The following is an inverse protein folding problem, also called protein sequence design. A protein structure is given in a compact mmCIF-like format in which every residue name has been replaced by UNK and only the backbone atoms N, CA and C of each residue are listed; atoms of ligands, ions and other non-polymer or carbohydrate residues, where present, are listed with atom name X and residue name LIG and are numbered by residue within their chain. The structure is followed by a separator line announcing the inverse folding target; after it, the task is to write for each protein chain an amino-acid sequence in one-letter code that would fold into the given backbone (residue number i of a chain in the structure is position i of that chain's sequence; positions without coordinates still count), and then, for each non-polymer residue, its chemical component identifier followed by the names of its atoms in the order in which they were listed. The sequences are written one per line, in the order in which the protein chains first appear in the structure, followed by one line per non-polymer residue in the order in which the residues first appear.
data_IF_025676063030
#
_entry.id   IF_025676063030
#
_cell.length_a   1.000
_cell.length_b   1.000
_cell.length_c   1.000
_cell.angle_alpha   90.00
_cell.angle_beta   90.00
_cell.angle_gamma   90.00
#
_symmetry.space_group_name_H-M   'P 1'
#
loop_
_entity.id
_entity.type
_entity.pdbx_description
1 polymer ?
#
# COMPACT_ATOMS: atom_id res chain seq x y z
N UNK A 1 -2.08 -8.78 7.78
CA UNK A 1 -2.78 -8.94 9.48
C UNK A 1 -1.50 -9.56 9.82
N UNK A 2 -1.43 -9.32 11.37
CA UNK A 2 -0.10 -10.05 11.86
C UNK A 2 -0.11 -11.28 12.16
N UNK A 3 1.19 -12.03 11.79
CA UNK A 3 1.21 -13.07 11.29
C UNK A 3 0.81 -14.26 12.60
N UNK A 4 -0.39 -15.04 11.73
CA UNK A 4 -0.76 -15.83 13.04
C UNK A 4 -0.20 -17.00 13.48
N UNK A 5 -0.89 -17.58 14.52
CA UNK A 5 0.33 -18.21 15.67
C UNK A 5 0.86 -19.39 14.72
N UNK A 6 0.11 -20.11 13.74
CA UNK A 6 0.68 -21.25 13.35
C UNK A 6 1.98 -21.19 12.40
N UNK A 7 2.05 -20.13 11.68
CA UNK A 7 2.86 -19.36 10.75
C UNK A 7 4.64 -19.25 11.98
N UNK A 8 4.04 -18.43 12.95
CA UNK A 8 4.99 -17.82 14.10
C UNK A 8 5.86 -19.53 14.26
N UNK A 9 4.71 -20.24 15.12
CA UNK A 9 4.83 -21.54 15.75
C UNK A 9 6.06 -22.14 14.39
N UNK A 10 5.75 -22.25 12.91
CA UNK A 10 6.20 -23.09 11.99
C UNK A 10 7.68 -22.38 12.14
N UNK A 11 7.82 -21.51 12.17
CA UNK A 11 9.36 -20.61 11.79
C UNK A 11 10.39 -20.58 12.94
N UNK A 12 9.66 -21.30 14.92
CA UNK A 12 10.53 -21.32 15.22
C UNK A 12 10.78 -22.73 15.47
N UNK A 13 9.67 -23.66 15.14
CA UNK A 13 10.39 -25.28 14.57
C UNK A 13 11.01 -25.30 13.62
N UNK A 14 11.44 -24.79 12.22
CA UNK A 14 12.38 -24.78 11.58
C UNK A 14 13.29 -24.17 12.34
N UNK A 15 13.44 -23.14 13.16
CA UNK A 15 14.66 -22.89 14.02
C UNK A 15 15.24 -24.22 14.72
N UNK A 16 14.46 -24.74 15.53
CA UNK A 16 14.66 -25.86 16.40
C UNK A 16 15.04 -27.02 15.19
N UNK A 17 14.95 -27.05 14.30
CA UNK A 17 14.88 -28.24 12.60
C UNK A 17 13.94 -29.25 13.52
N UNK A 18 12.66 -29.12 13.69
CA UNK A 18 12.15 -30.29 13.86
C UNK A 18 10.93 -29.97 12.87
N UNK A 19 10.85 -29.46 11.98
CA UNK A 19 10.53 -28.74 9.99
C UNK A 19 11.48 -28.62 9.61
N UNK A 20 11.29 -28.88 8.62
CA UNK A 20 12.14 -28.90 7.15
C UNK A 20 11.68 -27.27 6.30
N UNK A 21 12.47 -26.96 5.03
CA UNK A 21 11.80 -25.57 4.59
C UNK A 21 10.45 -25.96 3.94
N UNK A 22 10.22 -27.35 3.46
CA UNK A 22 9.24 -27.96 2.55
C UNK A 22 8.30 -27.68 3.68
N UNK A 23 8.14 -28.36 4.82
CA UNK A 23 7.11 -28.19 5.51
C UNK A 23 6.52 -26.75 6.27
N UNK A 24 7.68 -25.68 6.09
CA UNK A 24 7.32 -24.54 6.09
C UNK A 24 5.98 -23.81 5.53
N UNK A 25 7.21 -24.11 3.66
CA UNK A 25 6.40 -23.70 2.34
C UNK A 25 4.70 -23.78 2.64
N UNK A 26 4.76 -25.48 2.66
CA UNK A 26 3.27 -25.66 3.35
C UNK A 26 2.09 -25.09 3.80
N UNK A 27 2.92 -24.77 5.20
CA UNK A 27 1.85 -23.97 6.39
C UNK A 27 1.68 -22.34 5.76
N UNK A 28 2.61 -21.74 4.86
CA UNK A 28 2.97 -20.44 4.37
C UNK A 28 1.88 -20.14 2.84
N UNK A 29 1.63 -21.58 2.04
CA UNK A 29 0.53 -21.72 1.07
C UNK A 29 -0.56 -21.72 1.39
N UNK A 30 -0.93 -22.42 2.62
CA UNK A 30 -2.19 -22.59 3.28
C UNK A 30 -2.80 -21.52 4.02
N UNK A 31 -1.72 -20.79 4.68
CA UNK A 31 -2.17 -19.09 4.85
C UNK A 31 -2.59 -18.42 3.76
N UNK A 32 -1.66 -18.61 2.53
CA UNK A 32 -1.65 -17.49 1.39
C UNK A 32 -3.36 -17.81 0.36
N UNK A 33 -3.89 -19.06 0.48
CA UNK A 33 -4.99 -19.86 0.08
C UNK A 33 -5.96 -19.44 1.24
N UNK A 34 -6.10 -19.25 2.40
CA UNK A 34 -7.13 -18.89 2.89
C UNK A 34 -7.35 -17.04 2.92
N UNK A 35 -5.92 -16.19 3.33
CA UNK A 35 -6.37 -14.55 2.76
C UNK A 35 -6.41 -14.45 1.32
N UNK A 36 -6.22 -15.01 0.12
CA UNK A 36 -7.18 -15.11 -1.02
C UNK A 36 -8.33 -14.99 -1.20
N UNK A 37 -8.80 -16.46 -0.53
CA UNK A 37 -10.29 -16.39 -0.68
C UNK A 37 -11.02 -15.00 0.41
N UNK A 38 -10.35 -15.19 1.63
CA UNK A 38 -11.20 -13.45 2.11
C UNK A 38 -10.99 -12.34 1.06
N UNK A 39 -10.08 -12.06 0.37
CA UNK A 39 -9.91 -11.09 -0.38
C UNK A 39 -11.17 -11.40 -1.43
N UNK A 40 -11.54 -12.83 -2.16
CA UNK A 40 -12.37 -13.13 -2.56
C UNK A 40 -13.84 -12.61 -2.14
N UNK A 41 -14.32 -13.29 -1.27
CA UNK A 41 -15.43 -13.05 -0.28
C UNK A 41 -15.36 -11.18 -0.47
N UNK A 42 -14.50 -10.89 0.09
CA UNK A 42 -14.53 -9.46 0.19
C UNK A 42 -15.10 -8.68 -1.05
N UNK A 43 -15.31 -9.32 -2.30
CA UNK A 43 -14.69 -8.96 -3.45
C UNK A 43 -14.57 -7.67 -4.10
N UNK A 44 -12.70 -7.85 -3.25
CA UNK A 44 -12.00 -7.76 -4.36
C UNK A 44 -11.33 -7.33 -5.54
N UNK A 45 -11.08 -6.20 -6.62
CA UNK A 45 -11.19 -6.74 -8.05
C UNK A 45 -9.51 -7.12 -8.47
N UNK A 46 -8.28 -6.79 -7.52
CA UNK A 46 -6.93 -7.28 -7.42
C UNK A 46 -6.35 -8.02 -6.09
N UNK A 47 -5.97 -9.16 -5.92
CA UNK A 47 -5.63 -10.04 -4.97
C UNK A 47 -4.18 -10.00 -5.12
N UNK A 48 -3.42 -10.38 -3.91
CA UNK A 48 -2.62 -10.38 -3.35
C UNK A 48 -1.75 -12.01 -2.53
N UNK A 49 -0.71 -12.17 -2.64
CA UNK A 49 -0.34 -13.39 -1.66
C UNK A 49 -0.33 -13.09 -0.50
N UNK A 50 -0.81 -11.74 0.15
CA UNK A 50 -0.29 -11.27 1.72
C UNK A 50 0.88 -11.00 1.99
N UNK A 51 2.18 -11.05 1.00
CA UNK A 51 3.19 -11.44 1.10
C UNK A 51 3.72 -12.14 2.54
N UNK A 52 3.33 -13.33 2.56
CA UNK A 52 2.82 -14.31 3.97
C UNK A 52 4.46 -14.97 3.77
N UNK A 53 5.20 -14.99 2.98
CA UNK A 53 6.37 -15.53 2.72
C UNK A 53 7.58 -14.50 3.28
N UNK A 54 7.63 -13.16 3.36
CA UNK A 54 8.77 -11.98 3.89
C UNK A 54 9.43 -12.34 5.08
N UNK A 55 10.00 -12.37 5.60
CA UNK A 55 10.18 -11.44 7.21
C UNK A 55 10.04 -10.07 7.25
N UNK A 56 9.82 -9.39 7.06
CA UNK A 56 9.97 -8.14 6.53
C UNK A 56 10.10 -7.52 4.87
N UNK A 57 9.57 -6.67 4.46
CA UNK A 57 10.05 -6.04 3.20
C UNK A 57 11.23 -6.24 2.83
N UNK A 58 12.34 -5.07 3.89
CA UNK A 58 13.41 -5.18 3.03
C UNK A 58 14.44 -6.54 2.66
N UNK A 59 14.27 -7.38 4.03
CA UNK A 59 15.09 -8.46 4.11
C UNK A 59 14.15 -9.59 2.57
N UNK A 60 13.15 -9.61 2.70
CA UNK A 60 13.30 -10.59 1.65
C UNK A 60 13.40 -10.27 -0.02
N UNK A 61 13.38 -8.53 -0.29
CA UNK A 61 14.32 -8.64 -1.28
C UNK A 61 15.47 -8.98 -1.43
N UNK A 62 16.31 -8.00 0.12
CA UNK A 62 18.09 -7.92 -0.06
C UNK A 62 18.53 -9.53 0.17
N UNK A 63 18.23 -10.49 0.46
CA UNK A 63 18.53 -11.73 0.62
C UNK A 63 18.34 -12.32 -0.87
N UNK A 64 17.94 -11.78 -1.89
CA UNK A 64 17.91 -12.26 -3.53
C UNK A 64 18.70 -11.20 -4.18
N UNK A 65 19.67 -10.85 -3.75
CA UNK A 65 20.73 -9.52 -4.08
C UNK A 65 22.08 -10.29 -3.53
N UNK A 66 22.92 -9.97 -4.58
CA UNK A 66 24.29 -9.93 -4.24
C UNK A 66 24.47 -8.66 -3.57
N UNK A 67 25.71 -8.55 -2.26
CA UNK A 67 26.36 -7.32 -2.10
C UNK A 67 25.73 -6.70 -0.59
N UNK A 68 24.60 -7.73 0.02
CA UNK A 68 24.32 -7.39 1.05
C UNK A 68 24.36 -8.42 2.10
N UNK A 69 24.54 -7.76 3.59
CA UNK A 69 24.67 -8.46 5.04
C UNK A 69 23.20 -8.38 5.55
N UNK A 70 22.50 -9.46 6.04
CA UNK A 70 20.98 -8.78 6.95
C UNK A 70 21.85 -8.72 8.70
N UNK A 71 21.56 -7.19 9.07
CA UNK A 71 22.37 -6.99 10.36
C UNK A 71 20.71 -7.08 11.38
N UNK A 72 21.18 -5.96 12.44
CA UNK A 72 20.12 -6.07 13.75
C UNK A 72 18.54 -5.10 12.91
N UNK A 73 17.73 -5.63 14.04
CA UNK A 73 16.71 -4.75 13.84
C UNK A 73 16.54 -3.38 14.03
N UNK A 74 16.03 -2.52 13.26
CA UNK A 74 15.36 -1.28 13.38
C UNK A 74 13.82 -1.12 13.75
N UNK A 75 13.20 -0.33 14.27
CA UNK A 75 11.97 0.05 14.21
C UNK A 75 11.44 0.65 12.54
N UNK A 76 10.44 0.32 11.82
CA UNK A 76 10.01 0.31 10.56
C UNK A 76 9.26 1.38 10.56
N UNK A 77 9.30 3.13 10.09
CA UNK A 77 8.64 4.30 10.69
C UNK A 77 8.34 4.19 12.01
N UNK A 78 7.16 5.22 11.96
CA UNK A 78 6.49 5.14 13.17
C UNK A 78 5.55 3.58 13.62
N UNK A 79 6.12 2.96 13.37
CA UNK A 79 4.65 1.59 13.76
C UNK A 79 5.75 0.81 14.97
N UNK A 80 4.82 -0.38 15.20
CA UNK A 80 4.96 -1.43 16.21
C UNK A 80 5.73 -2.84 15.88
N UNK A 81 6.50 -2.73 14.34
CA UNK A 81 6.94 -3.67 13.40
C UNK A 81 8.83 -2.94 12.99
N UNK A 82 9.29 -3.96 13.12
CA UNK A 82 10.62 -4.17 13.06
C UNK A 82 10.97 -4.72 11.51
N UNK A 83 12.30 -4.55 11.40
CA UNK A 83 13.34 -4.82 9.55
C UNK A 83 14.34 -5.57 10.57
N UNK A 84 14.80 -5.98 10.16
CA UNK A 84 16.06 -6.71 9.63
C UNK A 84 16.59 -5.81 8.80
N UNK A 85 17.87 -5.10 9.47
CA UNK A 85 18.51 -3.82 8.18
C UNK A 85 19.48 -4.60 7.17
N UNK A 86 19.70 -4.33 6.06
CA UNK A 86 20.39 -4.93 5.26
C UNK A 86 21.54 -3.64 5.49
N UNK A 87 22.76 -4.46 5.33
CA UNK A 87 24.17 -3.58 4.66
C UNK A 87 25.13 -3.81 4.02
N UNK A 88 24.91 -2.80 3.21
CA UNK A 88 25.54 -3.21 2.28
C UNK A 88 27.18 -2.89 1.79
N UNK A 89 27.58 -4.27 1.57
CA UNK A 89 29.03 -4.58 1.57
C UNK A 89 29.40 -4.51 0.58
N UNK A 90 28.74 -4.71 -0.39
CA UNK A 90 29.45 -4.71 -2.31
C UNK A 90 28.28 -4.08 -2.75
N UNK A 91 28.82 -3.80 -4.18
CA UNK A 91 27.33 -3.15 -5.21
C UNK A 91 26.37 -4.09 -5.33
N UNK A 92 25.82 -4.25 -5.39
CA UNK A 92 24.32 -4.82 -5.07
C UNK A 92 24.01 -5.42 -6.96
N UNK A 93 23.58 -6.57 -6.77
CA UNK A 93 23.33 -7.17 -8.11
C UNK A 93 22.38 -8.15 -7.91
N UNK A 94 21.75 -7.86 -9.29
CA UNK A 94 20.28 -9.08 -9.26
C UNK A 94 21.26 -10.74 -9.85
N UNK A 95 20.96 -11.48 -9.76
CA UNK A 95 21.38 -12.52 -9.79
C UNK A 95 20.27 -14.06 -10.57
N UNK A 96 18.60 -13.30 -10.17
CA UNK A 96 17.64 -14.78 -10.59
C UNK A 96 16.25 -13.74 -9.78
N UNK A 97 15.53 -14.34 -10.56
CA UNK A 97 14.18 -13.93 -10.07
C UNK A 97 14.13 -14.29 -8.42
N UNK A 98 13.51 -13.01 -7.84
CA UNK A 98 12.99 -13.05 -6.16
C UNK A 98 12.01 -13.30 -6.22
N UNK A 99 10.83 -12.73 -6.39
CA UNK A 99 9.45 -12.36 -6.31
C UNK A 99 8.70 -13.56 -7.27
N UNK A 100 9.02 -14.12 -8.37
CA UNK A 100 8.49 -14.59 -9.84
C UNK A 100 7.73 -16.02 -9.11
N UNK A 101 8.73 -16.88 -8.51
CA UNK A 101 7.97 -18.20 -7.90
C UNK A 101 7.37 -17.78 -6.69
N UNK A 102 6.90 -17.05 -6.14
CA UNK A 102 5.67 -16.52 -5.42
C UNK A 102 4.65 -16.39 -5.71
N UNK A 103 4.64 -15.10 -6.39
CA UNK A 103 3.67 -14.84 -7.72
C UNK A 103 3.03 -15.60 -8.41
N UNK A 104 3.61 -16.26 -9.25
CA UNK A 104 3.45 -17.60 -10.00
C UNK A 104 2.31 -18.30 -9.02
N UNK A 105 3.11 -19.08 -8.04
CA UNK A 105 2.19 -19.99 -6.95
C UNK A 105 1.04 -19.26 -6.80
N UNK A 106 0.83 -18.08 -6.39
CA UNK A 106 -0.41 -17.33 -5.85
C UNK A 106 -1.21 -17.08 -7.32
N UNK A 107 -0.56 -16.80 -8.27
CA UNK A 107 -1.78 -16.63 -9.45
C UNK A 107 -2.35 -18.06 -9.74
N UNK A 108 -1.73 -18.86 -10.16
CA UNK A 108 -1.82 -20.59 -10.17
C UNK A 108 -3.30 -20.95 -9.04
N UNK A 109 -3.09 -20.32 -7.63
CA UNK A 109 -3.38 -20.09 -6.88
C UNK A 109 -5.48 -19.24 -7.03
N UNK A 110 -5.21 -18.41 -7.84
CA UNK A 110 -6.33 -17.29 -8.06
C UNK A 110 -7.22 -18.35 -8.97
N UNK A 111 -6.79 -18.81 -10.01
CA UNK A 111 -7.17 -19.65 -10.97
C UNK A 111 -7.73 -21.17 -10.17
N UNK A 112 -7.10 -21.31 -9.50
CA UNK A 112 -7.68 -22.59 -9.15
C UNK A 112 -8.84 -22.31 -7.84
N UNK A 113 -9.49 -21.06 -7.56
CA UNK A 113 -10.35 -20.46 -6.68
C UNK A 113 -11.68 -19.91 -7.64
N UNK A 114 -11.08 -19.70 -9.05
CA UNK A 114 -12.08 -18.89 -9.56
C UNK A 114 -13.03 -20.37 -9.79
N UNK A 115 -11.96 -21.29 -10.66
CA UNK A 115 -12.79 -22.88 -11.04
C UNK A 115 -13.64 -23.39 -9.70
N UNK A 116 -13.09 -23.39 -8.54
CA UNK A 116 -13.92 -23.53 -7.76
C UNK A 116 -15.28 -23.04 -7.35
N UNK A 117 -15.14 -22.01 -7.71
CA UNK A 117 -15.86 -20.98 -7.28
C UNK A 117 -17.13 -20.45 -8.63
N UNK A 118 -17.29 -20.88 -9.97
CA UNK A 118 -17.37 -21.06 -11.12
C UNK A 118 -17.41 -19.35 -11.33
N UNK A 119 -16.45 -18.82 -11.07
CA UNK A 119 -16.12 -17.29 -11.10
C UNK A 119 -15.09 -17.40 -12.63
N UNK A 120 -14.82 -16.10 -12.59
CA UNK A 120 -13.47 -15.35 -13.73
C UNK A 120 -12.49 -15.18 -12.68
N UNK A 121 -10.97 -15.18 -13.13
CA UNK A 121 -10.19 -15.26 -12.00
C UNK A 121 -10.04 -14.19 -12.28
N UNK A 122 -9.79 -13.44 -10.59
CA UNK A 122 -8.81 -12.08 -10.44
C UNK A 122 -7.45 -11.98 -10.71
N UNK A 123 -7.09 -10.91 -10.99
CA UNK A 123 -5.93 -10.91 -11.32
C UNK A 123 -5.00 -10.41 -10.10
N UNK A 124 -3.47 -11.14 -9.70
CA UNK A 124 -3.05 -11.19 -8.69
C UNK A 124 -2.18 -10.51 -8.96
N UNK A 125 -1.47 -8.82 -7.93
CA UNK A 125 -0.12 -8.35 -8.03
C UNK A 125 0.80 -8.79 -7.37
N UNK A 126 1.67 -8.59 -7.97
CA UNK A 126 3.05 -8.95 -7.82
C UNK A 126 3.57 -7.47 -6.47
N UNK A 127 4.71 -7.34 -5.48
CA UNK A 127 4.40 -6.61 -4.99
C UNK A 127 6.13 -6.65 -4.88
N UNK A 128 6.59 -5.09 -4.55
CA UNK A 128 8.09 -4.96 -4.51
C UNK A 128 8.83 -4.16 -3.86
N UNK A 129 9.58 -3.53 -3.33
CA UNK A 129 10.13 -2.78 -2.55
C UNK A 129 10.71 -1.59 -3.36
N UNK A 130 10.91 -0.59 -3.36
CA UNK A 130 11.35 0.43 -4.17
C UNK A 130 12.65 0.55 -4.32
N UNK A 131 13.73 1.05 -4.75
CA UNK A 131 14.86 1.08 -5.08
C UNK A 131 15.33 2.18 -3.57
N UNK A 132 14.89 3.04 -4.40
CA UNK A 132 14.50 4.70 -2.52
C UNK A 132 14.18 4.44 -1.68
N UNK A 133 13.36 3.44 -1.08
CA UNK A 133 12.55 3.19 0.24
C UNK A 133 14.00 2.15 0.28
N UNK A 134 14.39 1.49 -0.36
CA UNK A 134 15.44 0.15 0.04
C UNK A 134 16.95 0.51 0.40
N UNK A 135 17.29 1.47 -0.63
CA UNK A 135 18.53 2.32 0.05
C UNK A 135 18.40 3.04 1.04
N UNK A 136 17.27 3.97 1.63
CA UNK A 136 17.19 4.75 2.82
C UNK A 136 17.20 4.11 3.61
N UNK A 137 16.30 2.46 3.68
CA UNK A 137 16.15 1.98 4.99
C UNK A 137 17.48 1.11 5.07
N UNK A 138 18.41 0.94 4.29
CA UNK A 138 19.94 0.38 4.50
C UNK A 138 21.28 1.13 4.92
N UNK A 139 21.89 0.06 5.32
CA UNK A 139 23.21 0.47 6.00
C UNK A 139 24.03 0.29 5.07
N UNK A 140 24.54 1.77 3.89
CA UNK A 140 25.13 2.21 2.86
C UNK A 140 26.44 2.91 3.33
N UNK A 141 27.30 2.73 4.28
CA UNK A 141 28.11 3.96 5.06
C UNK A 141 29.29 3.53 4.30
N UNK A 142 29.58 2.30 3.83
CA UNK A 142 30.65 1.82 3.08
C UNK A 142 31.10 2.53 1.82
N UNK A 143 29.87 2.28 1.07
CA UNK A 143 29.83 2.78 -0.32
C UNK A 143 28.87 3.98 -0.94
N UNK A 144 28.22 4.82 0.34
CA UNK A 144 27.84 5.32 0.01
C UNK A 144 26.25 5.75 -0.41
N UNK A 145 25.06 6.01 -0.07
CA UNK A 145 23.54 5.59 -0.05
C UNK A 145 23.39 6.09 -1.56
N UNK A 146 23.95 7.03 -2.24
CA UNK A 146 23.26 7.29 -3.92
C UNK A 146 23.89 6.39 -4.22
N UNK A 147 25.53 6.08 -4.42
CA UNK A 147 25.74 4.81 -5.41
C UNK A 147 25.07 3.13 -5.08
N UNK A 148 24.60 2.94 -3.98
CA UNK A 148 23.72 1.56 -3.53
C UNK A 148 22.34 2.02 -3.92
N UNK A 149 21.66 3.23 -3.52
CA UNK A 149 20.16 3.21 -4.23
C UNK A 149 20.38 3.52 -5.64
N UNK A 150 21.20 3.67 -6.67
CA UNK A 150 20.92 3.50 -8.19
C UNK A 150 21.72 2.31 -8.60
N UNK A 151 22.38 1.82 -7.95
CA UNK A 151 22.83 -0.04 -8.25
C UNK A 151 21.61 -0.69 -7.80
N UNK A 152 21.15 -0.61 -7.14
CA UNK A 152 19.69 -1.19 -6.37
C UNK A 152 18.22 -0.99 -7.38
N UNK A 153 18.17 -0.06 -8.51
CA UNK A 153 17.56 0.00 -8.82
C UNK A 153 17.73 -0.26 -10.38
N UNK A 154 18.38 -0.78 -10.91
CA UNK A 154 19.31 -1.50 -12.15
C UNK A 154 19.25 -3.08 -11.73
N UNK A 155 19.18 -3.52 -10.40
CA UNK A 155 19.34 -4.54 -9.97
C UNK A 155 17.88 -5.02 -9.81
N UNK A 156 16.53 -4.06 -9.27
CA UNK A 156 15.01 -4.37 -9.60
C UNK A 156 14.61 -4.28 -10.67
N UNK A 157 15.38 -3.79 -11.56
CA UNK A 157 14.71 -3.47 -12.91
C UNK A 157 14.85 -4.41 -13.45
N UNK A 158 15.73 -5.86 -13.03
CA UNK A 158 15.70 -6.75 -13.70
C UNK A 158 15.07 -7.88 -13.01
N UNK A 159 14.91 -7.76 -12.03
CA UNK A 159 12.82 -8.42 -11.10
C UNK A 159 11.86 -7.37 -11.65
N UNK A 160 12.01 -6.68 -12.21
CA UNK A 160 10.72 -6.27 -12.91
C UNK A 160 9.87 -6.50 -14.17
N UNK A 161 11.60 -6.86 -14.99
CA UNK A 161 11.44 -7.92 -16.43
C UNK A 161 11.19 -8.81 -16.11
N UNK A 162 12.10 -9.59 -14.99
CA UNK A 162 11.67 -10.85 -15.06
C UNK A 162 10.22 -11.12 -14.41
N UNK A 163 9.04 -10.42 -13.89
CA UNK A 163 7.89 -10.72 -13.22
C UNK A 163 6.91 -10.47 -14.39
N UNK A 164 7.57 -9.26 -15.49
CA UNK A 164 6.65 -8.76 -16.70
C UNK A 164 6.44 -10.11 -17.19
N UNK A 165 7.76 -10.53 -17.32
CA UNK A 165 8.21 -11.67 -18.60
C UNK A 165 7.25 -12.73 -17.98
N UNK A 166 6.99 -13.08 -16.68
CA UNK A 166 6.19 -14.26 -16.06
C UNK A 166 4.88 -14.14 -16.28
N UNK A 167 4.66 -13.10 -16.70
CA UNK A 167 3.03 -12.37 -16.96
C UNK A 167 2.17 -11.90 -16.27
N UNK A 168 3.11 -11.13 -15.11
CA UNK A 168 2.23 -10.39 -14.01
C UNK A 168 1.76 -9.22 -14.85
N UNK A 169 0.37 -9.27 -14.20
CA UNK A 169 -0.33 -8.16 -14.41
C UNK A 169 -0.50 -6.91 -14.06
N UNK A 170 -0.16 -6.83 -13.14
CA UNK A 170 0.14 -5.84 -12.10
C UNK A 170 1.45 -5.80 -11.23
N UNK A 171 2.71 -5.39 -11.20
CA UNK A 171 3.72 -4.68 -10.33
C UNK A 171 3.48 -3.33 -9.69
N UNK A 172 3.16 -3.59 -8.12
CA UNK A 172 3.05 -2.96 -7.31
C UNK A 172 4.93 -2.79 -6.62
N UNK A 173 5.10 -1.29 -6.88
CA UNK A 173 6.48 -1.03 -6.25
C UNK A 173 6.13 0.15 -5.25
N UNK A 174 6.99 -0.32 -3.85
CA UNK A 174 6.58 -0.04 -2.35
C UNK A 174 7.70 0.71 -2.73
N UNK A 175 6.92 2.78 -1.94
CA UNK A 175 8.18 3.44 -2.38
C UNK A 175 8.09 4.17 -0.79
N UNK A 176 7.73 3.77 0.39
CA UNK A 176 7.58 4.42 1.68
C UNK A 176 7.94 5.42 1.93
N UNK A 177 9.83 5.53 1.56
CA UNK A 177 10.33 6.57 2.21
C UNK A 177 10.18 7.68 1.02
N UNK A 178 9.66 7.84 0.48
CA UNK A 178 9.18 9.14 -0.15
C UNK A 178 8.90 10.08 0.37
N UNK A 179 8.07 9.55 1.83
CA UNK A 179 7.44 10.55 2.99
C UNK A 179 8.50 11.05 3.58
N UNK A 180 9.77 10.19 3.29
CA UNK A 180 11.01 11.17 4.63
C UNK A 180 11.61 12.14 3.74
N UNK A 181 11.07 12.84 2.62
CA UNK A 181 11.50 13.49 1.67
C UNK A 181 10.85 14.98 2.04
N UNK A 182 11.61 16.18 2.79
CA UNK A 182 11.29 17.15 3.13
C UNK A 182 11.74 18.33 2.07
N UNK A 183 10.78 19.69 2.45
CA UNK A 183 10.24 20.71 1.30
C UNK A 183 11.90 21.42 0.61
N UNK A 184 13.07 20.55 1.21
CA UNK A 184 13.74 21.61 1.36
C UNK A 184 15.07 20.36 0.43
N UNK A 185 14.58 19.11 0.54
CA UNK A 185 15.16 17.74 0.28
C UNK A 185 15.55 17.79 -0.91
N UNK A 186 15.83 19.13 -2.36
CA UNK A 186 16.29 18.83 -3.90
C UNK A 186 17.10 17.81 -4.37
N UNK A 187 17.99 17.56 -3.31
CA UNK A 187 19.23 16.29 -3.56
C UNK A 187 18.49 14.82 -3.43
N UNK A 188 17.69 14.66 -2.32
CA UNK A 188 16.60 13.73 -2.36
C UNK A 188 15.66 13.10 -3.53
N UNK A 189 14.94 14.46 -4.00
CA UNK A 189 14.22 14.43 -5.14
C UNK A 189 14.65 14.01 -6.24
N UNK A 190 16.64 14.53 -6.73
CA UNK A 190 16.69 13.82 -7.78
C UNK A 190 16.91 12.86 -7.84
N UNK A 191 17.87 12.09 -6.74
CA UNK A 191 17.99 10.68 -6.45
C UNK A 191 17.27 9.92 -6.40
N UNK A 192 16.00 10.03 -5.83
CA UNK A 192 14.67 9.46 -5.66
C UNK A 192 13.97 9.17 -7.42
N UNK A 193 13.83 10.35 -7.87
CA UNK A 193 13.67 10.53 -9.84
C UNK A 193 14.36 9.55 -10.23
N UNK A 194 16.01 9.83 -10.31
CA UNK A 194 17.01 8.71 -11.43
C UNK A 194 16.76 7.29 -10.80
N UNK A 195 16.31 7.13 -9.21
CA UNK A 195 16.22 5.75 -9.47
C UNK A 195 15.19 5.01 -9.41
N UNK A 196 14.02 5.48 -9.51
CA UNK A 196 12.75 5.39 -10.22
C UNK A 196 12.49 5.44 -11.41
N UNK A 197 13.76 6.37 -12.21
CA UNK A 197 13.69 6.15 -13.78
C UNK A 197 14.45 4.94 -14.16
N UNK A 198 15.33 4.54 -13.42
CA UNK A 198 15.86 3.51 -14.22
C UNK A 198 15.61 2.42 -13.80
N UNK A 199 14.72 2.47 -12.58
CA UNK A 199 13.88 0.95 -11.64
C UNK A 199 12.81 0.94 -13.46
N UNK A 200 11.56 1.64 -13.78
CA UNK A 200 11.42 1.09 -14.97
C UNK A 200 11.96 1.11 -16.67
N UNK A 201 12.58 1.61 -16.49
CA UNK A 201 13.62 1.77 -17.44
C UNK A 201 13.38 0.22 -18.61
N UNK A 202 12.77 0.24 -19.78
CA UNK A 202 12.30 -0.94 -20.52
C UNK A 202 11.51 -2.33 -20.12
N UNK A 203 10.83 -1.53 -19.50
CA UNK A 203 9.82 -2.53 -18.50
C UNK A 203 8.84 -2.49 -19.09
N UNK A 204 7.96 -3.12 -19.92
CA UNK A 204 7.12 -3.00 -20.92
C UNK A 204 5.61 -4.54 -20.30
N UNK A 205 4.76 -4.72 -20.71
CA UNK A 205 3.57 -5.79 -21.08
C UNK A 205 2.99 -5.24 -19.49
N UNK A 206 3.47 -5.03 -19.06
CA UNK A 206 2.58 -5.08 -17.23
C UNK A 206 1.92 -3.21 -16.63
N UNK A 207 1.39 -3.11 -15.79
CA UNK A 207 0.82 -2.17 -15.05
C UNK A 207 1.53 -2.15 -13.92
N UNK A 208 2.62 -1.08 -14.52
CA UNK A 208 3.09 -0.30 -13.10
C UNK A 208 2.75 0.32 -12.51
N UNK A 209 2.27 0.57 -10.72
CA UNK A 209 1.41 1.04 -9.68
C UNK A 209 2.67 1.26 -8.53
N UNK A 210 3.10 2.87 -8.44
CA UNK A 210 3.34 2.98 -7.45
C UNK A 210 3.24 3.64 -6.25
N UNK A 211 2.94 2.52 -5.11
CA UNK A 211 2.28 3.03 -4.15
C UNK A 211 3.68 3.90 -2.78
N UNK A 212 2.89 4.97 -2.15
CA UNK A 212 3.10 5.60 -1.31
C UNK A 212 2.43 5.56 0.09
N UNK A 213 2.95 4.81 1.13
CA UNK A 213 2.24 4.48 1.93
C UNK A 213 3.47 5.00 3.30
N UNK A 214 2.59 5.36 4.59
CA UNK A 214 3.41 5.83 5.52
C UNK A 214 3.55 7.04 6.30
N UNK A 215 2.60 8.01 5.21
CA UNK A 215 3.10 9.28 5.62
C UNK A 215 2.48 10.23 4.26
N UNK A 216 2.82 11.55 4.68
CA UNK A 216 2.89 12.45 3.57
C UNK A 216 3.89 12.46 2.86
N UNK A 217 3.93 12.57 1.25
CA UNK A 217 4.28 12.37 0.18
C UNK A 217 4.41 13.39 -0.43
N UNK A 218 3.31 14.88 -0.54
CA UNK A 218 3.65 15.83 -0.78
C UNK A 218 4.82 16.81 -0.95
N UNK A 219 5.61 16.64 -0.09
CA UNK A 219 6.61 17.81 0.24
C UNK A 219 7.70 16.98 -1.43
N UNK A 220 7.52 15.35 -1.65
CA UNK A 220 8.41 14.83 -2.48
C UNK A 220 8.22 15.90 -3.90
N UNK A 221 6.95 16.28 -4.26
CA UNK A 221 6.46 17.08 -5.44
C UNK A 221 5.70 16.20 -6.28
N UNK A 222 4.84 17.01 -6.96
CA UNK A 222 4.07 16.26 -8.34
C UNK A 222 4.66 16.18 -9.29
N UNK A 223 6.26 16.55 -9.73
CA UNK A 223 6.66 16.57 -10.69
C UNK A 223 7.38 15.15 -10.52
N UNK A 224 8.26 14.46 -9.23
CA UNK A 224 8.40 13.52 -9.48
C UNK A 224 7.45 12.31 -9.78
N UNK A 225 6.60 12.69 -9.31
CA UNK A 225 5.58 10.85 -9.47
C UNK A 225 5.15 10.71 -10.83
N UNK A 226 4.44 12.37 -11.48
CA UNK A 226 4.00 12.31 -12.53
C UNK A 226 5.01 12.87 -14.12
N UNK A 227 6.52 12.87 -13.86
CA UNK A 227 7.32 12.36 -14.70
C UNK A 227 7.96 11.08 -15.31
N UNK A 228 7.54 10.11 -14.55
CA UNK A 228 7.59 8.60 -14.40
C UNK A 228 6.60 7.80 -15.12
N UNK A 229 6.67 6.83 -16.15
CA UNK A 229 5.74 6.18 -16.67
C UNK A 229 5.13 4.86 -15.47
N UNK A 230 4.90 5.21 -14.69
CA UNK A 230 4.38 4.78 -13.73
C UNK A 230 2.14 4.93 -14.76
N UNK A 231 1.35 3.94 -14.33
CA UNK A 231 0.49 3.58 -14.58
C UNK A 231 -0.76 4.69 -13.78
N UNK A 232 -0.13 3.75 -12.53
CA UNK A 232 -1.27 4.17 -11.77
C UNK A 232 -0.49 4.74 -10.01
N UNK A 233 -0.81 5.31 -9.22
CA UNK A 233 -0.70 5.54 -8.02
C UNK A 233 -1.13 5.12 -6.98
N UNK A 234 -0.56 4.74 -5.89
CA UNK A 234 -1.71 4.63 -4.52
C UNK A 234 -0.75 5.58 -3.27
N UNK A 235 -1.51 6.53 -2.92
CA UNK A 235 -1.60 7.66 -1.61
C UNK A 235 -2.21 6.53 -0.50
N UNK A 236 -1.53 6.93 0.61
CA UNK A 236 -2.06 6.99 2.21
C UNK A 236 -2.61 8.36 2.15
N UNK A 237 -3.81 8.12 2.74
CA UNK A 237 -4.68 9.00 2.47
C UNK A 237 -5.38 9.48 4.00
N UNK A 238 -4.61 8.58 5.07
CA UNK A 238 -5.18 8.47 6.50
C UNK A 238 -3.67 8.94 7.16
N UNK A 239 -2.78 8.41 7.13
CA UNK A 239 -1.10 9.04 7.64
C UNK A 239 -1.38 10.80 6.69
N UNK A 240 -1.45 10.22 5.47
CA UNK A 240 -0.99 11.49 4.92
C UNK A 240 -2.35 12.39 4.48
N UNK A 241 -2.81 12.77 5.12
CA UNK A 241 -3.39 14.18 5.04
C UNK A 241 -3.92 15.07 3.29
N UNK A 242 -2.25 15.38 3.44
CA UNK A 242 -1.86 16.62 2.57
C UNK A 242 -1.55 15.74 0.98
N UNK A 243 -1.77 14.99 0.98
CA UNK A 243 -1.73 13.81 -0.55
C UNK A 243 -2.65 13.44 -1.10
N UNK A 244 -3.83 14.51 -1.07
CA UNK A 244 -5.19 14.66 -1.98
C UNK A 244 -4.48 15.89 -2.73
N UNK A 245 -2.91 16.85 -2.47
CA UNK A 245 -2.48 17.46 -3.39
C UNK A 245 -2.47 16.94 -4.89
N UNK A 246 -1.42 15.91 -4.38
CA UNK A 246 -0.61 14.81 -5.41
C UNK A 246 -2.09 14.17 -6.12
N UNK A 247 -3.19 14.24 -5.94
CA UNK A 247 -4.52 13.62 -6.22
C UNK A 247 -4.97 14.66 -7.26
N UNK A 248 -4.76 15.95 -6.68
CA UNK A 248 -5.28 16.80 -7.35
C UNK A 248 -4.88 17.39 -9.12
N UNK A 249 -3.33 17.24 -8.36
CA UNK A 249 -2.51 17.41 -10.01
C UNK A 249 -2.12 16.34 -10.52
N UNK A 250 -2.76 14.77 -10.07
CA UNK A 250 -2.38 13.76 -11.10
C UNK A 250 -3.17 13.88 -12.47
N UNK A 251 -2.38 12.99 -13.82
CA UNK A 251 -3.13 13.64 -15.14
C UNK A 251 -4.01 12.90 -14.73
N UNK A 252 -4.82 12.82 -15.62
CA UNK A 252 -6.59 12.28 -15.77
C UNK A 252 -6.10 10.63 -16.69
N UNK A 253 -4.73 10.79 -17.10
CA UNK A 253 -4.79 9.09 -17.48
C UNK A 253 -3.81 8.35 -16.60
N UNK A 254 -3.73 8.47 -15.54
CA UNK A 254 -2.75 7.92 -14.69
C UNK A 254 -4.28 7.25 -13.57
N UNK A 255 -4.30 6.19 -13.30
CA UNK A 255 -4.50 5.67 -12.05
C UNK A 255 -4.20 6.25 -10.87
N UNK A 256 -5.48 6.28 -10.24
CA UNK A 256 -5.49 6.73 -8.49
C UNK A 256 -6.02 5.34 -7.86
N UNK A 257 -5.27 5.16 -6.85
CA UNK A 257 -5.39 3.53 -5.88
C UNK A 257 -5.68 4.68 -4.52
N UNK A 258 -6.81 5.42 -3.59
CA UNK A 258 -6.91 5.72 -2.30
C UNK A 258 -6.84 4.67 -1.54
N UNK A 259 -5.67 5.22 -0.97
CA UNK A 259 -5.45 4.56 0.74
C UNK A 259 -6.77 5.10 1.42
N UNK A 260 -7.77 4.58 1.56
CA UNK A 260 -8.64 5.17 2.42
C UNK A 260 -8.99 4.14 3.88
N UNK A 261 -8.92 3.29 3.90
CA UNK A 261 -9.27 1.90 5.02
C UNK A 261 -7.48 2.26 5.52
N UNK A 262 -8.03 3.17 6.52
CA UNK A 262 -6.97 2.96 8.18
C UNK A 262 -5.97 1.93 8.23
N UNK A 263 -5.13 1.36 8.03
CA UNK A 263 -4.02 0.02 8.04
C UNK A 263 -3.53 0.56 9.67
N UNK A 264 -3.53 1.01 10.56
CA UNK A 264 -3.05 1.25 11.30
C UNK A 264 -3.87 1.58 13.09
N UNK A 265 -5.09 1.51 12.73
CA UNK A 265 -6.16 1.31 13.44
C UNK A 265 -7.00 -0.01 13.65
N UNK A 266 -7.40 -0.36 14.56
CA UNK A 266 -8.42 -1.18 14.82
C UNK A 266 -9.96 -1.07 14.86
N UNK A 267 -10.32 0.41 14.28
CA UNK A 267 -11.39 0.83 14.24
C UNK A 267 -11.80 0.87 12.67
N UNK A 268 -13.07 0.12 12.72
CA UNK A 268 -13.78 0.08 11.19
C UNK A 268 -13.80 1.30 10.71
N UNK A 269 -13.54 1.53 9.50
CA UNK A 269 -13.43 2.71 8.65
C UNK A 269 -15.08 3.12 8.25
N UNK A 270 -15.43 4.15 8.13
CA UNK A 270 -17.24 4.77 7.84
C UNK A 270 -16.48 4.42 6.07
N UNK A 271 -17.71 3.10 5.49
CA UNK A 271 -18.07 3.28 4.25
C UNK A 271 -18.18 4.13 3.20
N UNK A 272 -18.97 5.35 3.80
CA UNK A 272 -19.50 6.90 3.06
C UNK A 272 -17.75 7.46 2.63
N UNK A 273 -17.05 7.63 3.65
CA UNK A 273 -16.00 8.18 3.62
C UNK A 273 -15.22 7.81 2.39
N UNK A 274 -15.15 6.66 2.67
CA UNK A 274 -14.25 5.33 1.34
C UNK A 274 -14.80 6.02 -0.12
N UNK A 275 -16.82 5.29 -0.19
CA UNK A 275 -17.30 6.03 -1.41
C UNK A 275 -16.82 7.77 -1.74
N UNK A 276 -16.86 8.04 -0.74
CA UNK A 276 -16.72 9.49 -1.23
C UNK A 276 -14.97 9.93 -1.60
N UNK A 277 -14.49 9.12 -0.99
CA UNK A 277 -12.95 9.22 -1.05
C UNK A 277 -12.25 8.61 -3.24
N UNK A 278 -13.27 7.55 -3.33
CA UNK A 278 -13.15 7.07 -4.44
C UNK A 278 -13.67 8.24 -5.69
N UNK A 279 -14.92 8.58 -5.34
CA UNK A 279 -16.20 9.41 -5.93
C UNK A 279 -14.94 10.97 -6.38
N UNK A 280 -14.19 11.95 -5.15
CA UNK A 280 -13.71 12.60 -5.57
C UNK A 280 -12.43 12.62 -6.35
N UNK A 281 -11.75 11.54 -6.37
CA UNK A 281 -10.81 11.02 -7.10
C UNK A 281 -11.23 10.79 -8.44
N UNK A 282 -12.10 10.69 -9.15
CA UNK A 282 -12.91 10.21 -10.07
C UNK A 282 -13.32 11.26 -10.11
N UNK A 283 -13.65 12.67 -10.01
CA UNK A 283 -14.02 13.38 -10.28
C UNK A 283 -13.23 15.00 -10.66
N UNK A 284 -11.80 14.27 -10.20
CA UNK A 284 -10.89 15.58 -10.34
C UNK A 284 -9.94 15.31 -11.76
N UNK A 285 -9.74 16.08 -12.65
CA UNK A 285 -9.25 16.40 -13.89
C UNK A 285 -10.28 15.31 -14.90
N UNK A 286 -11.50 14.99 -14.86
CA UNK A 286 -12.25 14.19 -15.49
C UNK A 286 -11.95 12.71 -15.59
N UNK A 287 -11.22 12.17 -14.89
CA UNK A 287 -10.27 11.04 -14.47
C UNK A 287 -11.64 9.69 -14.94
N UNK A 288 -12.60 9.96 -14.34
CA UNK A 288 -13.90 8.55 -14.27
C UNK A 288 -13.11 7.68 -13.32
N UNK A 289 -14.42 6.92 -12.93
CA UNK A 289 -14.00 5.97 -11.67
C UNK A 289 -13.60 4.39 -12.47
N UNK A 290 -13.24 3.78 -13.77
CA UNK A 290 -12.76 3.30 -14.53
C UNK A 290 -11.10 3.40 -14.29
N UNK A 291 -10.55 4.57 -13.70
CA UNK A 291 -9.24 4.67 -12.96
C UNK A 291 -8.97 5.14 -11.50
N UNK A 292 -9.86 4.40 -10.90
CA UNK A 292 -9.97 4.49 -9.40
C UNK A 292 -9.95 3.36 -8.79
N UNK A 293 -9.25 3.17 -7.75
CA UNK A 293 -8.97 2.11 -6.77
C UNK A 293 -9.48 2.71 -5.24
N UNK A 294 -9.57 1.81 -4.68
CA UNK A 294 -9.75 1.57 -2.95
C UNK A 294 -8.90 0.79 -2.76
N UNK A 295 -8.16 1.16 -1.76
CA UNK A 295 -7.20 0.45 -0.69
C UNK A 295 -7.02 0.55 0.51
N UNK A 296 -6.37 -0.65 1.21
CA UNK A 296 -6.21 0.12 2.76
C UNK A 296 -4.83 1.26 2.59
N UNK A 297 -4.77 2.10 3.94
CA UNK A 297 -3.72 3.14 3.56
C UNK A 297 -2.23 2.42 3.58
N UNK A 298 -1.77 1.72 3.90
CA UNK A 298 -0.99 0.73 4.29
C UNK A 298 -0.93 -0.65 4.11
N UNK A 299 -0.08 -1.31 4.41
CA UNK A 299 -0.19 -3.31 4.55
C UNK A 299 -0.99 -3.45 6.12
N UNK A 300 -1.84 -4.94 6.27
CA UNK A 300 -2.41 -4.75 7.14
C UNK A 300 -1.77 -5.84 8.07
N UNK A 301 -0.41 -5.90 7.92
CA UNK A 301 0.40 -6.90 8.54
C UNK A 301 0.17 -5.57 10.47
N UNK A 302 0.20 -4.85 10.42
CA UNK A 302 -0.12 -4.28 11.82
C UNK A 302 -1.37 -4.31 12.58
N UNK A 303 -2.17 -5.00 12.28
CA UNK A 303 -3.64 -5.19 12.82
C UNK A 303 -4.12 -6.55 12.97
N UNK A 304 -4.70 -6.96 14.15
CA UNK A 304 -5.37 -8.42 14.56
C UNK A 304 -5.97 -8.61 13.01
N UNK A 305 -5.79 -10.13 12.99
CA UNK A 305 -6.87 -10.46 11.66
C UNK A 305 -7.62 -10.66 11.59
N UNK A 306 -8.74 -10.46 12.89
CA UNK A 306 -9.83 -10.93 12.12
C UNK A 306 -10.22 -8.84 12.15
N UNK A 307 -9.89 -7.94 12.48
CA UNK A 307 -9.74 -6.53 12.35
C UNK A 307 -9.45 -6.45 10.94
N UNK A 308 -8.40 -6.99 10.55
CA UNK A 308 -7.73 -7.06 8.98
C UNK A 308 -8.70 -7.31 8.04
N UNK A 309 -9.87 -8.50 8.02
CA UNK A 309 -10.79 -9.07 7.46
C UNK A 309 -12.13 -8.00 7.03
N UNK A 310 -12.57 -7.27 8.32
CA UNK A 310 -13.36 -6.76 8.71
C UNK A 310 -12.89 -5.32 7.82
N UNK A 311 -11.68 -4.83 7.77
CA UNK A 311 -11.75 -3.63 6.84
C UNK A 311 -11.43 -4.04 5.36
N UNK A 312 -11.14 -5.41 5.12
CA UNK A 312 -11.41 -5.98 3.57
C UNK A 312 -12.66 -6.12 3.29
N UNK A 313 -13.04 -6.41 4.24
CA UNK A 313 -14.84 -6.22 3.64
C UNK A 313 -15.60 -5.18 3.52
N UNK A 314 -14.96 -4.59 4.65
CA UNK A 314 -15.65 -2.57 4.30
C UNK A 314 -15.30 -2.12 2.90
N UNK A 315 -14.13 -2.57 2.75
CA UNK A 315 -13.55 -1.87 1.44
C UNK A 315 -14.02 -2.17 0.36
N UNK A 316 -14.55 -4.20 0.40
CA UNK A 316 -15.07 -4.04 -1.08
C UNK A 316 -16.88 -3.70 -1.46
N UNK A 317 -17.36 -3.15 -0.17
CA UNK A 317 -18.82 -2.65 -0.27
C UNK A 317 -18.50 -1.58 -0.47
N UNK A 318 -17.84 -0.82 0.01
CA UNK A 318 -17.32 0.66 -0.06
C UNK A 318 -17.07 1.09 -1.98
N UNK A 319 -16.11 0.23 -2.51
CA UNK A 319 -15.82 -0.22 -3.90
C UNK A 319 -17.07 -0.79 -4.68
N UNK A 320 -18.19 -1.34 -4.58
CA UNK A 320 -19.31 -1.48 -5.03
C UNK A 320 -20.08 -0.48 -4.77
N UNK A 321 -20.36 -0.13 -4.09
CA UNK A 321 -21.39 1.54 -4.01
C UNK A 321 -20.73 2.48 -4.25
N UNK A 322 -18.90 2.25 -4.52
CA UNK A 322 -18.97 3.90 -5.40
C UNK A 322 -19.19 3.35 -6.53
N UNK A 323 -19.01 2.50 -7.55
CA UNK A 323 -19.24 1.69 -8.80
C UNK A 323 -20.88 2.14 -9.26
N UNK A 324 -21.22 2.56 -8.12
CA UNK A 324 -23.01 2.66 -8.47
C UNK A 324 -23.36 3.93 -9.58
N UNK A 325 -23.56 3.90 -10.60
CA UNK A 325 -23.78 4.78 -11.64
C UNK A 325 -24.85 5.56 -11.64
N UNK A 326 -26.09 4.99 -11.22
CA UNK A 326 -27.62 5.96 -11.01
C UNK A 326 -27.06 6.67 -9.85
N UNK A 327 -27.15 8.00 -9.57
CA UNK A 327 -27.21 8.94 -8.40
C UNK A 327 -28.15 8.42 -7.50
N UNK A 328 -29.37 8.41 -8.18
CA UNK A 328 -30.55 8.66 -6.92
C UNK A 328 -30.12 6.84 -6.25
N UNK A 329 -30.07 5.70 -7.09
CA UNK A 329 -29.66 4.78 -6.40
C UNK A 329 -28.24 4.96 -4.95
N UNK A 330 -27.41 5.68 -5.66
CA UNK A 330 -26.21 6.13 -4.98
C UNK A 330 -26.56 6.53 -3.47
N UNK A 331 -27.19 7.51 -3.83
CA UNK A 331 -27.91 8.79 -2.75
C UNK A 331 -28.59 7.48 -1.68
N UNK A 332 -29.43 6.57 -2.02
CA UNK A 332 -30.17 5.83 -1.42
C UNK A 332 -29.26 4.55 -0.21
N UNK A 333 -28.20 4.49 -0.79
CA UNK A 333 -27.02 3.46 -0.66
C UNK A 333 -26.18 4.10 0.58
N UNK A 334 -26.59 5.62 0.53
CA UNK A 334 -25.41 6.22 1.75
C UNK A 334 -26.25 6.23 2.90
N UNK A 335 -26.00 6.70 3.88
CA UNK A 335 -26.01 6.75 5.25
C UNK A 335 -25.72 8.56 5.60
N UNK A 336 -26.66 9.62 4.85
CA UNK A 336 -26.11 11.43 5.01
C UNK A 336 -25.95 11.41 6.73
N UNK A 337 -25.72 10.86 7.37
CA UNK A 337 -25.62 10.70 8.70
C UNK A 337 -24.13 10.72 9.10
N UNK A 338 -23.83 10.00 8.73
CA UNK A 338 -22.59 9.02 8.69
C UNK A 338 -21.30 10.53 8.45
N UNK A 339 -21.48 11.06 7.73
CA UNK A 339 -20.59 12.51 7.61
C UNK A 339 -20.49 13.37 8.46
N UNK A 340 -22.00 13.28 9.20
CA UNK A 340 -21.96 14.34 10.28
C UNK A 340 -21.70 13.70 11.48
N UNK A 341 -21.55 12.45 12.03
CA UNK A 341 -20.85 11.60 12.72
C UNK A 341 -19.29 11.97 13.13
N UNK A 342 -18.90 12.02 11.75
CA UNK A 342 -17.48 12.31 11.54
C UNK A 342 -17.13 14.24 12.23
N UNK A 343 -18.12 14.62 11.69
CA UNK A 343 -18.08 16.20 12.05
C UNK A 343 -18.05 16.21 13.67
N UNK A 344 -19.18 15.38 13.93
CA UNK A 344 -19.25 15.56 15.73
C UNK A 344 -18.12 14.84 16.53
N UNK A 345 -17.49 13.93 16.09
CA UNK A 345 -16.23 13.09 16.65
C UNK A 345 -14.68 14.37 16.32
N UNK A 346 -14.91 15.49 15.55
CA UNK A 346 -14.24 16.51 16.03
C UNK A 346 -14.68 17.79 16.71
N UNK A 347 -15.44 17.46 17.43
CA UNK A 347 -16.20 18.27 18.69
C UNK A 347 -16.97 19.41 18.02
N UNK A 348 -17.25 19.61 16.96
CA UNK A 348 -18.04 20.76 16.42
C UNK A 348 -19.88 20.28 16.14
N UNK A 349 -19.90 19.58 16.03
CA UNK A 349 -21.55 19.47 15.77
C UNK A 349 -22.00 18.19 16.76
N UNK A 350 -23.50 18.33 16.83
CA UNK A 350 -23.91 17.23 17.60
C UNK A 350 -25.12 16.44 16.56
N UNK A 351 -25.37 15.32 16.42
CA UNK A 351 -25.84 14.43 15.43
C UNK A 351 -27.66 14.62 15.34
N UNK A 352 -28.40 15.74 14.30
CA UNK A 352 -29.71 15.90 14.49
C UNK A 352 -30.38 17.03 14.75
N UNK A 353 -29.28 18.31 15.38
CA UNK A 353 -29.53 19.49 15.18
C UNK A 353 -28.60 20.12 14.42
N UNK A 354 -29.21 21.13 13.43
CA UNK A 354 -28.48 21.36 12.08
C UNK A 354 -26.86 22.26 12.40
N UNK A 355 -26.13 22.42 11.89
CA UNK A 355 -24.43 23.09 12.04
C UNK A 355 -25.21 24.97 13.02
N UNK A 356 -24.86 24.56 13.92
CA UNK A 356 -25.15 25.96 14.58
C UNK A 356 -25.18 26.91 13.72
N UNK A 357 -25.35 28.20 13.70
CA UNK A 357 -25.29 29.27 13.38
C UNK A 357 -23.91 30.14 13.46
N UNK A 358 -23.51 30.45 12.61
CA UNK A 358 -21.77 30.94 12.96
C UNK A 358 -22.07 31.93 13.92
N UNK A 359 -23.07 32.65 13.87
CA UNK A 359 -23.30 33.84 14.92
C UNK A 359 -23.91 33.73 16.36
N UNK A 360 -24.63 32.08 16.84
CA UNK A 360 -24.31 31.66 18.00
C UNK A 360 -23.02 30.94 18.29
N UNK A 361 -22.37 30.40 17.35
CA UNK A 361 -20.66 29.86 17.87
C UNK A 361 -20.17 31.24 18.55
N UNK A 362 -20.28 32.11 17.45
CA UNK A 362 -19.29 33.81 17.88
C UNK A 362 -19.80 33.63 19.52
N UNK A 363 -20.72 33.92 19.66
CA UNK A 363 -21.32 34.22 20.85
C UNK A 363 -21.31 33.20 22.01
N UNK A 364 -20.77 31.84 22.01
CA UNK A 364 -20.70 30.83 22.90
C UNK A 364 -19.03 31.20 23.45
N UNK A 365 -18.52 30.91 22.23
CA UNK A 365 -16.62 31.44 22.57
C UNK A 365 -16.68 33.28 23.02
N UNK A 366 -17.28 34.14 22.92
CA UNK A 366 -17.11 35.12 23.67
C UNK A 366 -17.73 34.54 24.99
N UNK A 367 -18.25 33.95 25.43
CA UNK A 367 -19.27 33.59 26.43
C UNK A 367 -17.95 32.91 27.62
N UNK A 368 -17.72 31.61 27.20
CA UNK A 368 -16.67 31.00 27.27
C UNK A 368 -15.07 31.48 27.56
N UNK A 369 -14.76 32.74 26.95
CA UNK A 369 -13.73 33.00 26.93
C UNK A 369 -13.93 34.67 28.15
N UNK A 370 -15.09 34.98 28.78
CA UNK A 370 -15.12 36.00 29.54
C UNK A 370 -15.09 35.20 30.97
N UNK A 371 -15.14 33.84 31.17
CA UNK A 371 -15.44 33.10 32.08
C UNK A 371 -13.77 32.47 32.61
N UNK A 372 -12.59 33.24 32.06
CA UNK A 372 -11.34 32.55 32.50
C UNK A 372 -10.90 34.32 32.42
#
# INVERSE_FOLDING_TARGET
PGRPFRLRAAYGQLERGEIDGAALRAVQDELVRELMDEQLEAGLGLLTDGQVRWDDPQTAVTRGLDGFEITGLLRYFDTNTYYRQPRAVAEPRWRWPILVDDWETADALAQELAETRAEDPRPVKACLVGPYSLGRLSDCAELGREAVTLALAEALNQELKALASAGAPVIQVDENALTLIGPADDDERRLAAEALRRLVDGVEFTHLCLAVTMGDAEDAGADLFYALPFHSYLFDLCAGPDNWRLIARAPMERGIIAGVADARTTRLDTREVMVWGARYAAALNGRGLDRVGLSPSAGLEYLPRDRAKAKIESLGEAAAVAAISDPEELRRSLDPRAVDSRSAALGRYEPGHGAPDPATMLARIAEEGSKR
#
